data_IF_232527192777
#
_entry.id   IF_232527192777
#
_cell.length_a   1.000
_cell.length_b   1.000
_cell.length_c   1.000
_cell.angle_alpha   90.00
_cell.angle_beta   90.00
_cell.angle_gamma   90.00
#
_symmetry.space_group_name_H-M   'P 1'
#
loop_
_entity.id
_entity.type
_entity.pdbx_description
1 polymer ?
#
# COMPACT_ATOMS: atom_id res chain seq x y z
N UNK A 1 -27.97 3.32 0.48
CA UNK A 1 -26.51 3.24 -0.38
C UNK A 1 -26.61 4.69 -1.57
N UNK A 2 -27.64 4.95 -1.91
CA UNK A 2 -27.64 5.85 -3.40
C UNK A 2 -27.67 7.04 -2.74
N UNK A 3 -28.79 7.55 -1.72
CA UNK A 3 -29.66 8.31 -0.97
C UNK A 3 -28.51 8.88 0.03
N UNK A 4 -27.89 8.23 0.78
CA UNK A 4 -26.32 8.07 1.78
C UNK A 4 -25.98 8.49 1.20
N UNK A 5 -25.50 8.39 0.00
CA UNK A 5 -24.11 9.32 -0.69
C UNK A 5 -24.39 10.46 -1.19
N UNK A 6 -25.79 10.31 -1.34
CA UNK A 6 -26.33 11.44 -2.05
C UNK A 6 -26.42 12.80 -0.88
N UNK A 7 -26.43 12.50 0.09
CA UNK A 7 -26.87 12.90 1.57
C UNK A 7 -25.41 13.65 2.39
N UNK A 8 -24.19 12.42 1.84
CA UNK A 8 -23.06 13.10 2.14
C UNK A 8 -22.55 14.23 1.55
N UNK A 9 -22.89 13.79 0.07
CA UNK A 9 -21.93 15.02 -0.99
C UNK A 9 -22.98 16.54 -0.49
N UNK A 10 -24.27 16.09 0.20
CA UNK A 10 -24.66 17.86 0.34
C UNK A 10 -23.10 18.13 1.70
N UNK A 11 -23.60 17.43 2.77
CA UNK A 11 -22.35 17.85 3.49
C UNK A 11 -21.02 18.46 3.22
N UNK A 12 -20.51 17.66 2.39
CA UNK A 12 -19.25 17.88 1.76
C UNK A 12 -19.61 19.05 0.92
N UNK A 13 -20.10 19.66 0.34
CA UNK A 13 -20.63 20.61 -0.32
C UNK A 13 -20.57 22.22 0.66
N UNK A 14 -21.05 21.68 1.74
CA UNK A 14 -21.40 22.64 2.86
C UNK A 14 -20.31 22.91 3.32
N UNK A 15 -19.36 21.73 3.94
CA UNK A 15 -17.87 22.08 4.74
C UNK A 15 -17.08 22.58 4.09
N UNK A 16 -17.43 22.41 2.42
CA UNK A 16 -16.37 23.19 1.00
C UNK A 16 -16.34 25.02 1.52
N UNK A 17 -17.99 25.13 1.63
CA UNK A 17 -18.31 26.46 1.53
C UNK A 17 -17.91 27.04 2.62
N UNK A 18 -18.15 26.40 4.25
CA UNK A 18 -17.42 27.11 5.15
C UNK A 18 -16.23 26.98 5.10
N UNK A 19 -15.29 25.71 4.82
CA UNK A 19 -14.31 25.85 4.86
C UNK A 19 -13.23 27.17 3.53
N UNK A 20 -14.12 27.74 2.64
CA UNK A 20 -13.51 28.49 2.05
C UNK A 20 -14.04 30.42 2.50
N UNK A 21 -15.59 29.97 2.45
CA UNK A 21 -15.66 31.18 2.90
C UNK A 21 -15.96 31.40 4.16
N UNK A 22 -16.54 30.92 5.26
CA UNK A 22 -17.45 30.64 6.37
C UNK A 22 -16.17 31.23 7.19
N UNK A 23 -16.29 31.35 8.83
CA UNK A 23 -15.44 30.78 10.04
C UNK A 23 -15.11 29.42 10.78
N UNK A 24 -13.77 29.40 11.46
CA UNK A 24 -13.90 28.04 11.54
C UNK A 24 -14.64 26.96 12.97
N UNK A 25 -15.32 28.27 13.33
CA UNK A 25 -16.32 28.14 14.07
C UNK A 25 -17.58 27.61 13.30
N UNK A 26 -18.22 28.05 12.35
CA UNK A 26 -19.06 27.45 11.35
C UNK A 26 -18.61 26.78 11.00
N UNK A 27 -17.37 26.22 10.52
CA UNK A 27 -16.84 24.77 9.92
C UNK A 27 -17.60 23.85 10.88
N UNK A 28 -16.68 23.84 11.97
CA UNK A 28 -16.99 23.04 13.34
C UNK A 28 -18.16 22.60 13.32
N UNK A 29 -19.18 23.37 13.53
CA UNK A 29 -21.13 23.67 13.41
C UNK A 29 -21.27 22.66 12.33
N UNK A 30 -20.86 22.42 11.00
CA UNK A 30 -21.97 21.64 10.14
C UNK A 30 -20.55 20.77 10.22
N UNK A 31 -19.69 20.39 10.71
CA UNK A 31 -18.96 19.11 11.09
C UNK A 31 -19.35 18.06 11.90
N UNK A 32 -19.73 18.49 12.85
CA UNK A 32 -20.47 17.87 14.29
C UNK A 32 -22.09 17.36 13.89
N UNK A 33 -22.65 18.28 13.08
CA UNK A 33 -24.09 18.01 12.63
C UNK A 33 -23.88 16.75 11.41
N UNK A 34 -22.54 17.00 10.18
CA UNK A 34 -22.44 16.09 9.86
C UNK A 34 -22.28 14.75 9.84
N UNK A 35 -21.64 14.70 11.29
CA UNK A 35 -21.07 13.41 11.96
C UNK A 35 -21.95 12.65 12.51
N UNK A 36 -23.21 13.75 13.13
CA UNK A 36 -24.38 13.21 13.45
C UNK A 36 -25.46 12.12 12.65
N UNK A 37 -25.27 12.76 11.29
CA UNK A 37 -26.20 12.40 11.00
C UNK A 37 -25.61 11.20 9.40
N UNK A 38 -24.40 11.42 9.33
CA UNK A 38 -23.67 10.29 8.56
C UNK A 38 -22.46 9.38 9.46
N UNK A 39 -21.98 8.19 8.63
CA UNK A 39 -20.88 7.60 9.05
C UNK A 39 -19.78 8.56 9.62
N UNK A 40 -19.15 8.59 10.50
CA UNK A 40 -18.43 9.34 11.72
C UNK A 40 -17.41 9.44 10.64
N UNK A 41 -16.34 8.13 9.94
CA UNK A 41 -15.11 7.90 9.84
C UNK A 41 -15.11 8.54 7.87
N UNK A 42 -16.18 8.38 7.49
CA UNK A 42 -16.50 8.80 6.38
C UNK A 42 -16.43 10.39 6.00
N UNK A 43 -17.13 11.68 6.91
CA UNK A 43 -17.47 12.83 7.44
C UNK A 43 -15.84 13.27 7.90
N UNK A 44 -15.24 12.54 8.74
CA UNK A 44 -13.57 12.94 9.20
C UNK A 44 -12.54 13.15 8.06
N UNK A 45 -12.94 11.86 7.33
CA UNK A 45 -12.28 11.56 6.33
C UNK A 45 -12.29 13.17 5.06
N UNK A 46 -13.04 13.42 4.58
CA UNK A 46 -14.12 14.25 3.82
C UNK A 46 -13.34 15.78 4.03
N UNK A 47 -13.50 15.90 5.61
CA UNK A 47 -12.79 16.82 6.12
C UNK A 47 -11.25 17.05 6.17
N UNK A 48 -10.57 15.75 6.09
CA UNK A 48 -9.49 15.81 5.88
C UNK A 48 -8.79 15.81 4.35
N UNK A 49 -9.21 15.78 3.64
CA UNK A 49 -8.93 15.67 2.11
C UNK A 49 -9.40 17.05 1.89
N UNK A 50 -10.37 17.86 2.04
CA UNK A 50 -10.64 19.21 2.04
C UNK A 50 -10.01 20.35 2.74
N UNK A 51 -9.81 19.61 4.04
CA UNK A 51 -8.18 20.81 4.87
C UNK A 51 -6.77 20.14 3.73
N UNK A 52 -7.00 19.32 3.02
CA UNK A 52 -5.35 18.89 2.35
C UNK A 52 -5.42 19.88 1.15
N UNK A 53 -6.72 19.85 0.44
CA UNK A 53 -6.43 20.73 -0.76
C UNK A 53 -6.82 22.20 -0.20
N UNK A 54 -7.33 22.59 0.72
CA UNK A 54 -7.01 23.78 1.01
C UNK A 54 -6.26 24.60 1.88
N UNK A 55 -4.82 23.58 1.74
CA UNK A 55 -3.18 23.93 2.51
C UNK A 55 -2.86 24.09 3.82
N UNK A 56 -4.73 23.93 4.23
CA UNK A 56 -4.52 23.72 5.68
C UNK A 56 -3.93 22.61 6.32
N UNK A 57 -2.90 22.41 6.67
CA UNK A 57 -1.99 21.42 6.75
C UNK A 57 -2.07 20.90 8.23
N UNK A 58 -2.00 22.24 9.22
CA UNK A 58 -1.98 21.50 10.31
C UNK A 58 -3.09 21.63 10.79
N UNK A 59 -4.22 21.66 10.76
CA UNK A 59 -5.44 21.34 10.86
C UNK A 59 -6.00 20.25 10.58
N UNK A 60 -5.44 19.66 9.31
CA UNK A 60 -5.20 18.44 8.60
C UNK A 60 -4.40 17.24 9.65
N UNK A 61 -3.55 17.78 9.84
CA UNK A 61 -2.63 17.03 11.48
C UNK A 61 -3.41 16.66 11.97
N UNK A 62 -4.07 17.71 12.82
CA UNK A 62 -4.40 17.60 14.15
C UNK A 62 -5.78 16.60 13.82
N UNK A 63 -6.46 16.84 12.50
CA UNK A 63 -7.56 15.90 12.63
C UNK A 63 -7.41 14.85 12.04
N UNK A 64 -6.28 14.28 11.91
CA UNK A 64 -5.80 13.17 11.28
C UNK A 64 -5.23 12.10 13.03
N UNK A 65 -4.78 13.24 13.82
CA UNK A 65 -4.37 12.75 15.07
C UNK A 65 -5.70 12.26 16.11
N UNK A 66 -6.71 13.25 15.64
CA UNK A 66 -8.17 12.97 16.41
C UNK A 66 -8.44 11.50 16.07
N UNK A 67 -8.49 11.39 14.49
CA UNK A 67 -9.00 10.14 13.76
C UNK A 67 -8.49 8.86 14.29
N UNK A 68 -6.77 9.11 14.57
CA UNK A 68 -5.96 8.17 15.22
C UNK A 68 -6.38 7.31 16.39
N UNK A 69 -7.28 8.48 17.34
CA UNK A 69 -7.61 8.42 18.61
C UNK A 69 -8.35 7.71 18.30
N UNK A 70 -9.76 7.90 17.57
CA UNK A 70 -10.81 7.74 17.61
C UNK A 70 -11.33 6.37 16.60
N UNK A 71 -10.09 6.52 15.88
CA UNK A 71 -10.34 5.24 14.59
C UNK A 71 -8.91 4.25 14.66
N UNK A 72 -8.07 4.12 15.70
CA UNK A 72 -7.07 3.36 15.43
C UNK A 72 -7.16 2.02 15.15
N UNK A 73 -8.09 1.34 15.13
CA UNK A 73 -8.39 -0.38 14.49
C UNK A 73 -8.47 0.04 12.84
N UNK A 74 -9.09 1.01 12.42
CA UNK A 74 -9.26 0.95 11.26
C UNK A 74 -8.03 1.31 9.81
N UNK A 75 -7.40 0.45 9.37
CA UNK A 75 -6.00 0.31 8.88
C UNK A 75 -6.24 1.74 7.66
N UNK A 76 -7.53 2.06 6.95
CA UNK A 76 -7.53 3.02 6.19
C UNK A 76 -7.42 4.68 6.61
N UNK A 77 -7.28 4.46 7.89
CA UNK A 77 -6.89 5.86 8.38
C UNK A 77 -5.06 6.10 8.34
N UNK A 78 -4.73 4.54 9.14
CA UNK A 78 -3.31 5.09 8.75
C UNK A 78 -2.82 5.05 7.43
N UNK A 79 -3.32 4.33 6.47
CA UNK A 79 -3.12 4.23 5.24
C UNK A 79 -3.32 6.03 4.64
N UNK A 80 -4.58 6.52 4.70
CA UNK A 80 -4.97 7.64 4.71
C UNK A 80 -3.49 8.98 5.17
N UNK A 81 -3.62 8.85 6.46
CA UNK A 81 -2.69 9.70 7.32
C UNK A 81 -1.28 9.66 6.75
N UNK A 82 -0.21 8.12 6.44
CA UNK A 82 0.86 8.25 6.08
C UNK A 82 0.91 8.59 4.45
N UNK A 83 -0.17 8.76 3.84
CA UNK A 83 -0.17 9.52 2.19
C UNK A 83 -0.31 10.96 2.53
N UNK A 84 -1.00 11.44 2.81
CA UNK A 84 -0.69 13.05 3.84
C UNK A 84 0.32 13.22 3.53
N UNK A 85 0.83 12.66 4.59
CA UNK A 85 2.72 12.85 5.26
C UNK A 85 3.77 12.82 4.33
N UNK A 86 4.03 11.78 3.42
CA UNK A 86 4.43 11.76 1.71
C UNK A 86 4.00 12.19 1.03
N UNK A 87 3.03 13.12 1.03
CA UNK A 87 2.72 14.05 -0.33
C UNK A 87 2.69 15.71 0.25
N UNK A 88 3.23 15.73 1.32
CA UNK A 88 3.95 16.84 1.85
C UNK A 88 5.39 16.76 2.36
N UNK A 89 6.03 15.78 1.90
CA UNK A 89 7.28 15.35 1.70
C UNK A 89 7.90 15.03 3.68
N UNK A 90 7.05 15.21 4.10
CA UNK A 90 7.33 14.59 5.65
C UNK A 90 7.47 13.34 5.45
N UNK A 91 8.04 12.72 5.15
CA UNK A 91 8.80 11.05 4.89
C UNK A 91 9.38 10.92 6.30
N UNK A 92 9.75 11.62 7.52
CA UNK A 92 10.40 11.12 8.89
C UNK A 92 8.73 10.98 9.70
N UNK A 93 8.25 11.87 9.72
CA UNK A 93 6.50 11.61 10.18
C UNK A 93 5.86 10.48 9.69
N UNK A 94 6.03 10.51 8.41
CA UNK A 94 4.93 8.97 7.67
C UNK A 94 5.88 7.50 8.47
N UNK A 95 7.04 7.64 8.49
CA UNK A 95 8.18 6.31 9.35
C UNK A 95 7.57 6.09 10.62
N UNK A 96 7.48 7.44 11.08
CA UNK A 96 6.99 7.20 12.70
C UNK A 96 5.70 6.61 13.23
N UNK A 97 4.74 6.98 11.76
CA UNK A 97 3.67 6.38 12.23
C UNK A 97 2.78 4.43 11.98
N UNK A 98 4.40 4.16 10.72
CA UNK A 98 4.31 2.84 10.72
C UNK A 98 4.37 1.42 12.21
N UNK A 99 5.32 2.00 13.15
CA UNK A 99 5.35 1.21 14.14
C UNK A 99 4.53 1.64 15.20
N UNK A 100 3.22 2.74 15.30
CA UNK A 100 2.44 2.87 16.11
C UNK A 100 0.69 1.99 15.29
N UNK A 101 1.07 2.21 13.94
CA UNK A 101 -0.30 1.46 13.28
C UNK A 101 -0.07 -0.27 13.60
N UNK A 102 1.39 -0.55 13.59
CA UNK A 102 1.16 -2.35 13.86
C UNK A 102 1.35 -2.42 14.98
N UNK A 103 1.22 -1.94 16.32
CA UNK A 103 0.92 -1.40 17.70
C UNK A 103 -0.68 -1.43 17.81
N UNK A 104 -1.48 -0.96 17.14
CA UNK A 104 -2.85 -0.61 17.25
C UNK A 104 -3.90 -2.10 16.77
N UNK A 105 -2.97 -2.37 15.38
CA UNK A 105 -3.82 -2.91 14.55
C UNK A 105 -3.48 -4.69 14.88
N UNK A 106 -4.72 -5.49 14.41
CA UNK A 106 -4.63 -6.85 14.36
C UNK A 106 -3.65 -7.31 13.72
N UNK A 107 -2.83 -8.47 14.19
CA UNK A 107 -1.92 -9.57 13.40
C UNK A 107 -1.92 -9.56 11.84
N UNK A 108 -3.44 -9.63 11.69
CA UNK A 108 -3.94 -10.49 10.47
C UNK A 108 -3.87 -8.98 9.58
N UNK A 109 -4.02 -7.98 9.88
CA UNK A 109 -3.82 -7.03 9.03
C UNK A 109 -2.38 -6.43 8.86
N UNK A 110 -1.94 -6.39 9.93
CA UNK A 110 0.27 -6.21 9.15
C UNK A 110 0.32 -6.03 8.48
N UNK A 111 0.49 -7.79 7.43
CA UNK A 111 1.08 -7.82 6.14
C UNK A 111 0.14 -6.67 5.01
N UNK A 112 -0.38 -6.72 5.25
CA UNK A 112 -1.85 -5.59 4.14
C UNK A 112 -1.10 -4.15 4.51
N UNK A 113 -1.60 -4.09 5.53
CA UNK A 113 -0.74 -2.41 5.49
C UNK A 113 0.50 -2.28 5.52
N UNK A 114 1.47 -3.15 6.05
CA UNK A 114 3.42 -2.76 5.46
C UNK A 114 2.97 -3.05 4.26
N UNK A 115 2.29 -3.76 3.05
CA UNK A 115 2.41 -3.94 1.79
C UNK A 115 1.91 -2.75 1.01
N UNK A 116 0.75 -2.06 1.94
CA UNK A 116 0.10 -1.00 1.56
C UNK A 116 0.99 0.43 1.22
N UNK A 117 1.65 0.60 2.39
CA UNK A 117 2.82 1.33 3.14
C UNK A 117 3.54 1.38 2.20
N UNK A 118 4.43 0.56 2.08
CA UNK A 118 5.16 -0.24 1.18
C UNK A 118 5.08 1.01 -0.21
N UNK A 119 3.87 -0.11 -0.89
CA UNK A 119 3.66 0.91 -2.44
C UNK A 119 3.71 2.22 -2.13
N UNK A 120 3.28 3.31 -1.08
CA UNK A 120 2.97 4.11 -1.31
C UNK A 120 4.13 5.65 -0.70
N UNK A 121 5.41 4.43 -0.25
CA UNK A 121 6.78 4.87 -0.31
C UNK A 121 7.51 5.12 -1.33
N UNK A 122 7.57 3.27 -2.26
CA UNK A 122 7.66 4.13 -3.62
C UNK A 122 7.00 4.67 -4.52
N UNK A 123 5.81 5.17 -4.50
CA UNK A 123 4.97 6.61 -5.12
C UNK A 123 5.36 7.62 -4.56
N UNK A 124 5.87 8.24 -3.81
CA UNK A 124 5.79 9.46 -2.90
C UNK A 124 6.62 9.71 -2.05
N UNK A 125 7.41 8.79 -1.42
CA UNK A 125 8.92 8.66 -0.67
C UNK A 125 10.21 8.07 -0.86
N UNK A 126 10.41 7.31 -0.29
CA UNK A 126 11.64 6.81 -0.21
C UNK A 126 11.45 5.45 -1.01
N UNK A 127 12.21 5.14 -2.54
CA UNK A 127 11.69 3.93 -2.69
C UNK A 127 12.76 2.41 -2.19
N UNK A 128 13.66 3.19 -1.34
CA UNK A 128 14.88 2.31 -0.68
C UNK A 128 14.63 2.23 0.39
N UNK A 129 14.02 2.86 1.57
CA UNK A 129 12.75 2.04 2.19
C UNK A 129 11.92 1.23 2.33
N UNK A 130 11.11 1.50 0.90
CA UNK A 130 10.24 0.58 0.68
C UNK A 130 10.37 -0.65 0.24
N UNK A 131 11.54 -0.65 -0.40
CA UNK A 131 12.28 -2.25 -0.02
C UNK A 131 12.62 -2.47 0.98
N UNK A 132 13.40 -2.00 2.07
CA UNK A 132 13.32 -2.24 3.24
C UNK A 132 12.36 -3.04 4.02
N UNK A 133 11.26 -2.93 3.34
CA UNK A 133 10.24 -2.98 4.26
C UNK A 133 9.75 -4.22 3.27
N UNK A 134 9.59 -4.20 2.33
CA UNK A 134 9.44 -5.40 1.64
C UNK A 134 10.36 -7.02 1.77
N UNK A 135 11.47 -6.47 1.86
CA UNK A 135 12.86 -7.18 2.28
C UNK A 135 12.42 -7.95 3.46
N UNK A 136 12.25 -6.80 4.70
CA UNK A 136 11.73 -7.18 6.32
C UNK A 136 10.41 -8.29 6.47
N UNK A 137 9.82 -8.05 5.34
CA UNK A 137 8.33 -8.63 5.02
C UNK A 137 9.06 -10.30 4.89
N UNK A 138 9.86 -10.27 4.13
CA UNK A 138 9.75 -11.81 3.21
C UNK A 138 11.16 -12.41 3.91
N UNK A 139 11.87 -11.92 4.37
CA UNK A 139 12.58 -12.16 5.62
C UNK A 139 12.20 -13.00 6.59
N UNK A 140 10.88 -12.52 7.16
CA UNK A 140 9.63 -12.87 7.78
C UNK A 140 8.47 -13.97 7.77
N UNK A 141 8.38 -13.74 6.09
CA UNK A 141 7.15 -14.48 5.62
C UNK A 141 7.97 -14.73 3.99
N UNK A 142 8.99 -16.01 4.40
CA UNK A 142 9.39 -16.26 3.15
C UNK A 142 8.48 -16.96 1.99
N UNK A 143 7.61 -17.62 2.32
CA UNK A 143 6.92 -18.48 1.17
C UNK A 143 5.03 -17.49 0.90
N UNK A 144 4.79 -16.97 1.37
CA UNK A 144 3.68 -15.56 1.03
C UNK A 144 4.30 -15.10 -0.12
N UNK A 145 3.25 -15.55 -1.48
CA UNK A 145 3.54 -15.43 -2.69
C UNK A 145 2.77 -14.12 -2.95
N UNK A 146 1.81 -13.86 -2.36
CA UNK A 146 1.16 -12.39 -2.67
C UNK A 146 2.09 -11.15 -2.03
N UNK A 147 3.12 -11.12 -1.21
CA UNK A 147 4.21 -10.07 -1.16
C UNK A 147 4.71 -10.32 -2.15
N UNK A 148 5.43 -11.28 -3.28
CA UNK A 148 6.52 -11.29 -3.84
C UNK A 148 5.59 -10.91 -5.12
N UNK A 149 4.31 -11.26 -5.18
CA UNK A 149 3.70 -10.32 -6.57
C UNK A 149 3.89 -9.14 -6.49
N UNK A 150 3.28 -8.70 -5.38
CA UNK A 150 3.14 -7.08 -4.74
C UNK A 150 4.85 -5.98 -5.09
N UNK A 151 5.41 -7.04 -4.33
CA UNK A 151 6.90 -6.50 -4.36
C UNK A 151 7.62 -6.81 -6.34
N UNK A 152 7.05 -7.63 -7.06
CA UNK A 152 7.59 -7.67 -8.30
C UNK A 152 7.11 -6.39 -9.17
N UNK A 153 5.63 -6.42 -8.72
CA UNK A 153 4.70 -5.34 -9.91
C UNK A 153 5.75 -3.76 -9.15
N UNK A 154 5.89 -3.84 -8.57
CA UNK A 154 6.44 -2.41 -7.95
C UNK A 154 7.69 -1.92 -8.30
N UNK A 155 8.66 -2.86 -8.46
CA UNK A 155 9.64 -3.06 -8.90
C UNK A 155 9.90 -3.12 -10.09
N UNK A 156 9.18 -3.56 -11.19
CA UNK A 156 8.77 -3.20 -12.80
C UNK A 156 8.82 -2.00 -13.18
N UNK A 157 7.75 -1.19 -12.09
CA UNK A 157 7.63 -0.02 -12.29
C UNK A 157 8.39 1.00 -11.79
N UNK A 158 9.20 1.14 -10.88
CA UNK A 158 10.34 1.74 -10.23
C UNK A 158 11.50 1.57 -9.87
N UNK A 159 11.99 0.31 -10.51
CA UNK A 159 13.04 -0.56 -9.78
C UNK A 159 14.09 -0.73 -11.47
N UNK A 160 15.17 -1.25 -11.50
CA UNK A 160 16.10 -1.07 -12.78
C UNK A 160 16.01 -2.64 -13.29
N UNK A 161 15.75 -2.68 -14.15
CA UNK A 161 15.79 -4.42 -14.45
C UNK A 161 16.55 -5.37 -13.81
N UNK A 162 18.28 -5.22 -13.76
CA UNK A 162 18.69 -5.86 -13.06
C UNK A 162 18.39 -6.36 -11.09
N UNK A 163 17.53 -5.29 -10.81
CA UNK A 163 16.69 -5.95 -9.55
C UNK A 163 15.13 -6.80 -9.66
N UNK A 164 14.84 -6.12 -10.63
CA UNK A 164 13.63 -7.11 -11.17
C UNK A 164 13.96 -8.45 -11.21
N UNK A 165 14.88 -8.50 -12.50
CA UNK A 165 15.71 -10.05 -12.67
C UNK A 165 16.17 -10.89 -11.07
N UNK A 166 16.80 -10.07 -10.22
CA UNK A 166 17.81 -10.32 -8.88
C UNK A 166 16.32 -10.92 -8.02
N UNK A 167 15.26 -10.45 -7.81
CA UNK A 167 13.66 -10.49 -7.19
C UNK A 167 13.31 -11.86 -8.15
N UNK A 168 13.01 -11.95 -9.03
CA UNK A 168 12.61 -13.80 -9.85
C UNK A 168 13.39 -14.63 -9.40
N UNK A 169 14.68 -14.68 -9.67
CA UNK A 169 15.74 -15.41 -9.14
C UNK A 169 15.82 -15.90 -7.59
N UNK A 170 15.39 -15.24 -6.81
CA UNK A 170 15.26 -15.66 -5.66
C UNK A 170 14.05 -16.30 -5.36
N UNK A 171 12.83 -15.52 -6.31
CA UNK A 171 11.90 -16.10 -6.20
C UNK A 171 11.74 -17.64 -6.48
N UNK A 172 12.53 -17.95 -7.82
CA UNK A 172 12.72 -19.18 -8.42
C UNK A 172 13.44 -20.26 -7.29
N UNK A 173 14.54 -19.88 -6.87
CA UNK A 173 15.39 -20.40 -6.14
C UNK A 173 14.43 -20.67 -4.58
N UNK A 174 13.08 -20.76 -4.32
CA UNK A 174 12.24 -20.74 -3.02
C UNK A 174 11.56 -22.15 -3.02
N UNK A 175 11.70 -23.12 -1.93
CA UNK A 175 10.72 -23.68 -2.27
C UNK A 175 9.46 -23.79 -1.95
N UNK A 176 8.37 -23.46 -2.93
CA UNK A 176 7.06 -23.21 -2.90
C UNK A 176 6.40 -24.47 -3.94
N UNK A 177 5.04 -24.51 -3.83
CA UNK A 177 4.68 -25.48 -4.65
C UNK A 177 4.43 -25.28 -6.04
N UNK A 178 4.51 -26.52 -6.92
CA UNK A 178 4.27 -26.59 -8.20
C UNK A 178 3.49 -25.81 -9.20
N UNK A 179 2.26 -25.36 -8.47
CA UNK A 179 1.42 -24.56 -8.85
C UNK A 179 1.80 -22.97 -8.85
N UNK A 180 2.64 -22.48 -7.74
CA UNK A 180 2.86 -21.18 -7.02
C UNK A 180 4.26 -21.35 -8.41
N UNK A 181 4.82 -21.81 -8.47
CA UNK A 181 6.27 -21.76 -9.40
C UNK A 181 5.62 -21.90 -10.53
N UNK A 182 5.42 -22.15 -11.25
CA UNK A 182 4.55 -22.24 -12.69
C UNK A 182 4.46 -20.72 -13.09
N UNK A 183 3.52 -20.10 -12.11
CA UNK A 183 2.70 -18.80 -11.95
C UNK A 183 4.16 -17.77 -11.94
N UNK A 184 5.00 -18.03 -10.96
CA UNK A 184 5.95 -16.60 -11.20
C UNK A 184 7.14 -17.12 -12.78
N UNK A 185 7.33 -18.54 -12.89
CA UNK A 185 7.79 -18.65 -14.50
C UNK A 185 7.29 -18.41 -15.54
N UNK A 186 5.77 -18.43 -15.62
CA UNK A 186 5.21 -17.90 -16.09
C UNK A 186 4.93 -16.20 -16.69
N UNK A 187 5.07 -15.28 -15.04
CA UNK A 187 5.29 -13.84 -14.97
C UNK A 187 6.83 -13.31 -15.55
N UNK A 188 7.75 -14.40 -15.03
CA UNK A 188 9.37 -14.21 -15.50
C UNK A 188 8.87 -14.16 -17.18
N UNK A 189 8.97 -15.25 -17.58
CA UNK A 189 8.96 -15.09 -18.61
C UNK A 189 8.33 -13.95 -19.83
N UNK A 190 7.17 -13.75 -18.92
CA UNK A 190 6.19 -12.62 -19.75
C UNK A 190 6.76 -11.02 -19.47
N UNK A 191 7.83 -11.31 -18.83
CA UNK A 191 8.65 -9.63 -18.48
C UNK A 191 10.13 -10.01 -19.70
N UNK A 192 10.45 -10.84 -19.37
CA UNK A 192 11.71 -10.99 -20.44
C UNK A 192 11.26 -11.07 -21.95
N UNK A 193 9.76 -11.51 -22.17
CA UNK A 193 9.74 -11.26 -23.18
C UNK A 193 9.44 -9.86 -23.81
N UNK A 194 9.22 -9.07 -22.88
CA UNK A 194 8.69 -7.53 -22.64
C UNK A 194 10.29 -6.78 -22.88
N UNK A 195 10.76 -7.42 -22.04
CA UNK A 195 12.33 -6.36 -21.61
C UNK A 195 13.26 -7.16 -21.63
N UNK A 196 13.18 -8.21 -22.25
CA UNK A 196 14.51 -9.15 -22.34
C UNK A 196 15.16 -9.22 -23.64
N UNK A 197 15.87 -10.13 -23.68
CA UNK A 197 16.83 -10.53 -24.83
C UNK A 197 16.46 -12.13 -25.11
N UNK A 198 16.65 -13.11 -26.36
CA UNK A 198 16.48 -14.57 -26.66
C UNK A 198 17.12 -15.34 -25.60
N UNK A 199 18.33 -14.59 -25.27
CA UNK A 199 19.31 -15.56 -24.19
C UNK A 199 18.47 -15.75 -22.80
N UNK A 200 18.06 -14.36 -22.38
CA UNK A 200 17.45 -14.38 -21.05
C UNK A 200 16.03 -15.24 -20.57
N UNK A 201 15.62 -15.13 -21.69
CA UNK A 201 14.15 -16.09 -21.92
C UNK A 201 15.01 -17.34 -22.42
N UNK A 202 15.64 -18.07 -22.91
CA UNK A 202 16.04 -19.39 -23.23
C UNK A 202 17.02 -19.58 -21.68
N UNK A 203 17.22 -18.78 -20.83
CA UNK A 203 17.61 -18.91 -19.44
C UNK A 203 16.41 -19.77 -18.35
N UNK A 204 15.36 -18.36 -18.58
CA UNK A 204 14.39 -18.79 -18.08
C UNK A 204 13.51 -20.00 -18.42
N UNK A 205 13.62 -20.68 -19.35
CA UNK A 205 12.78 -21.64 -19.33
C UNK A 205 13.73 -22.46 -19.50
N UNK A 206 14.55 -22.90 -19.45
CA UNK A 206 16.05 -23.82 -18.89
C UNK A 206 15.91 -23.83 -17.39
N UNK A 207 15.95 -23.03 -16.45
CA UNK A 207 15.74 -23.15 -14.92
C UNK A 207 13.84 -23.08 -15.04
N UNK A 208 13.14 -22.95 -15.50
CA UNK A 208 12.24 -23.67 -15.35
C UNK A 208 11.95 -25.48 -15.64
N UNK A 209 12.33 -25.69 -16.37
CA UNK A 209 12.64 -27.61 -16.85
C UNK A 209 13.62 -27.77 -15.80
N UNK A 210 14.59 -27.43 -15.12
CA UNK A 210 15.16 -27.56 -14.25
C UNK A 210 14.75 -28.25 -12.89
N UNK A 211 13.54 -27.01 -12.83
CA UNK A 211 12.87 -27.45 -11.41
C UNK A 211 11.63 -28.27 -11.64
N UNK A 212 11.58 -28.45 -12.81
CA UNK A 212 10.52 -29.47 -13.10
C UNK A 212 10.84 -30.64 -12.85
N UNK A 213 12.40 -30.98 -13.21
CA UNK A 213 13.17 -32.05 -13.29
C UNK A 213 13.16 -32.72 -11.97
N UNK A 214 13.86 -31.86 -11.05
CA UNK A 214 14.22 -31.56 -9.62
C UNK A 214 12.87 -32.31 -8.47
N UNK A 215 11.83 -31.51 -8.87
CA UNK A 215 10.96 -31.95 -8.40
C UNK A 215 9.73 -33.60 -8.82
N UNK A 216 10.23 -33.83 -9.88
CA UNK A 216 9.84 -35.25 -10.50
C UNK A 216 11.02 -36.28 -9.69
N UNK A 217 12.20 -35.89 -9.37
CA UNK A 217 13.19 -37.16 -9.19
C UNK A 217 12.99 -37.02 -7.62
N UNK A 218 12.53 -36.08 -7.00
CA UNK A 218 12.33 -35.96 -5.53
C UNK A 218 10.80 -36.85 -5.15
N UNK A 219 9.96 -36.46 -6.06
CA UNK A 219 9.01 -37.76 -6.50
C UNK A 219 8.69 -39.04 -6.24
N UNK A 220 9.65 -39.57 -7.21
CA UNK A 220 10.31 -40.81 -7.56
C UNK A 220 11.00 -41.68 -6.26
N UNK A 221 11.27 -40.98 -5.25
CA UNK A 221 12.58 -41.20 -4.59
C UNK A 221 11.82 -41.46 -2.72
#
# INVERSE_FOLDING_TARGET
>A
FREEQEKLNVWVALLNLENMYGTEEGLMKVFERAVQYNEPLKVFQQLADIYSASEKYKEADDLYNTMLKRFRQEKCVWVKYTTFLLKRGSVEAAHRLMPRALKCLPDKEHVDVISKLAQLEFQLGDAEHGKAMFENMLSTYPKRTDIWSVYIDVMIKHGSQKEVRDIFERVIHLNLTAKKMKFFFKRYLEYEKKYGTVETIQAVKAAALEYVKSKNSLAES
#
